data_IF_677160052485
#
_entry.id   IF_677160052485
#
_cell.length_a   1.000
_cell.length_b   1.000
_cell.length_c   1.000
_cell.angle_alpha   90.00
_cell.angle_beta   90.00
_cell.angle_gamma   90.00
#
_symmetry.space_group_name_H-M   'P 1'
#
loop_
_entity.id
_entity.type
_entity.pdbx_description
1 polymer ?
#
# COMPACT_ATOMS: atom_id res chain seq x y z
N UNK A 1 28.19 18.19 -2.24
CA UNK A 1 26.42 17.13 -2.76
C UNK A 1 26.20 16.78 -1.16
N UNK A 2 27.23 16.00 -0.04
CA UNK A 2 26.71 15.82 1.07
C UNK A 2 26.26 16.73 2.05
N UNK A 3 26.72 18.24 2.09
CA UNK A 3 26.13 19.31 3.04
C UNK A 3 24.69 19.89 1.98
N UNK A 4 24.39 19.32 0.97
CA UNK A 4 23.06 19.94 -0.07
C UNK A 4 22.44 19.00 0.67
N UNK A 5 22.46 17.69 0.34
CA UNK A 5 21.71 16.71 1.53
C UNK A 5 21.46 16.98 2.90
N UNK A 6 22.01 17.23 3.54
CA UNK A 6 21.92 17.49 4.78
C UNK A 6 21.21 18.44 5.37
N UNK A 7 21.47 20.04 4.91
CA UNK A 7 20.51 21.15 4.76
C UNK A 7 18.85 20.37 4.56
N UNK A 8 18.51 19.73 3.22
CA UNK A 8 17.24 19.49 2.80
C UNK A 8 16.90 18.71 3.75
N UNK A 9 17.58 18.03 4.35
CA UNK A 9 17.06 16.80 5.82
C UNK A 9 16.68 17.07 6.87
N UNK A 10 17.69 18.64 7.17
CA UNK A 10 17.36 19.24 8.81
C UNK A 10 15.99 20.29 8.11
N UNK A 11 15.96 20.50 7.15
CA UNK A 11 14.83 21.13 6.70
C UNK A 11 13.30 20.74 6.68
N UNK A 12 13.82 19.46 5.75
CA UNK A 12 12.29 18.36 5.72
C UNK A 12 12.08 17.96 7.54
N UNK A 13 13.02 17.61 8.65
CA UNK A 13 12.93 16.92 9.24
C UNK A 13 12.69 18.79 10.58
N UNK A 14 12.64 19.39 10.69
CA UNK A 14 12.29 20.78 11.14
C UNK A 14 10.54 21.09 11.17
N UNK A 15 10.19 20.76 9.79
CA UNK A 15 8.44 20.66 8.80
C UNK A 15 7.89 19.67 9.57
N UNK A 16 8.64 18.16 9.74
CA UNK A 16 8.03 17.14 10.49
C UNK A 16 8.29 16.98 11.66
N UNK A 17 9.03 18.11 12.86
CA UNK A 17 8.92 18.01 13.76
C UNK A 17 7.72 18.80 13.62
N UNK A 18 7.41 20.15 13.40
CA UNK A 18 6.25 20.69 14.01
C UNK A 18 4.90 20.32 13.45
N UNK A 19 4.94 19.47 12.76
CA UNK A 19 3.54 18.79 11.81
C UNK A 19 3.18 17.30 12.90
N UNK A 20 4.19 16.50 12.73
CA UNK A 20 3.91 15.91 13.35
C UNK A 20 4.71 15.15 14.55
N UNK A 21 5.49 16.14 14.95
CA UNK A 21 6.50 16.36 16.42
C UNK A 21 7.76 15.31 15.98
N UNK A 22 8.83 15.81 16.98
CA UNK A 22 10.04 15.10 17.08
C UNK A 22 10.19 13.58 16.65
N UNK A 23 11.78 12.99 16.17
CA UNK A 23 11.73 11.62 15.45
C UNK A 23 10.88 11.40 14.11
N UNK A 24 9.85 11.85 13.96
CA UNK A 24 8.85 10.90 12.89
C UNK A 24 9.51 11.27 11.51
N UNK A 25 10.44 12.10 11.18
CA UNK A 25 10.66 11.81 9.71
C UNK A 25 11.25 10.89 9.29
N UNK A 26 11.64 9.56 10.16
CA UNK A 26 11.81 8.30 8.95
C UNK A 26 11.00 7.75 8.88
N UNK A 27 9.78 7.09 9.51
CA UNK A 27 8.72 6.61 8.94
C UNK A 27 7.67 7.08 7.94
N UNK A 28 8.08 8.53 8.63
CA UNK A 28 6.85 9.52 6.88
C UNK A 28 7.66 9.20 5.92
N UNK A 29 9.51 9.04 5.87
CA UNK A 29 10.17 8.78 4.23
C UNK A 29 9.91 7.66 4.15
N UNK A 30 9.98 6.67 4.86
CA UNK A 30 9.52 5.12 4.51
C UNK A 30 7.87 5.06 4.26
N UNK A 31 7.09 5.59 4.62
CA UNK A 31 6.09 5.59 4.46
C UNK A 31 5.74 6.25 2.15
N UNK A 32 6.18 7.61 2.20
CA UNK A 32 6.68 8.03 0.94
C UNK A 32 7.29 7.32 0.15
N UNK A 33 8.21 6.55 0.56
CA UNK A 33 9.63 5.96 -0.27
C UNK A 33 8.61 4.38 -0.59
N UNK A 34 7.49 4.23 0.13
CA UNK A 34 6.67 3.05 -0.28
C UNK A 34 5.56 3.10 -1.64
N UNK A 35 5.12 3.75 -1.15
CA UNK A 35 3.96 4.64 -1.82
C UNK A 35 4.54 5.00 -3.00
N UNK A 36 5.80 5.42 -3.19
CA UNK A 36 6.64 5.56 -4.57
C UNK A 36 6.35 4.16 -5.36
N UNK A 37 6.91 3.31 -4.82
CA UNK A 37 7.31 2.22 -5.29
C UNK A 37 5.81 1.38 -5.83
N UNK A 38 4.62 2.15 -4.71
CA UNK A 38 3.60 0.94 -4.97
C UNK A 38 2.82 1.65 -6.70
N UNK A 39 3.30 3.72 -6.47
CA UNK A 39 3.04 4.29 -7.84
C UNK A 39 3.71 3.58 -8.94
N UNK A 40 5.14 2.84 -9.09
CA UNK A 40 6.01 2.18 -9.48
C UNK A 40 5.25 1.27 -10.34
N UNK A 41 5.12 0.20 -9.47
CA UNK A 41 4.06 -1.14 -9.48
C UNK A 41 3.30 -1.25 -10.42
N UNK A 42 2.33 0.20 -9.62
CA UNK A 42 0.69 -0.04 -10.18
C UNK A 42 0.50 0.61 -11.95
N UNK A 43 1.69 1.29 -12.02
CA UNK A 43 1.95 1.92 -13.56
C UNK A 43 2.53 0.83 -14.22
N UNK A 44 3.23 0.22 -13.95
CA UNK A 44 4.00 -1.26 -14.55
C UNK A 44 3.07 -1.93 -14.76
N UNK A 45 1.67 -2.66 -13.91
CA UNK A 45 0.98 -3.24 -14.11
C UNK A 45 -0.27 -2.92 -15.12
N UNK A 46 -0.51 -1.83 -15.38
CA UNK A 46 -1.54 -1.47 -15.39
C UNK A 46 -0.91 -1.35 -17.35
N UNK A 47 0.03 -0.68 -17.62
CA UNK A 47 0.74 -1.17 -18.97
C UNK A 47 0.39 -2.47 -19.54
N UNK A 48 0.83 -3.73 -18.53
CA UNK A 48 0.76 -5.09 -19.00
C UNK A 48 -1.05 -5.48 -19.25
N UNK A 49 -1.17 -4.45 -18.46
CA UNK A 49 -3.14 -5.70 -17.84
C UNK A 49 -3.94 -4.57 -19.59
N UNK A 50 -2.94 -4.14 -19.73
CA UNK A 50 -3.70 -2.76 -21.14
C UNK A 50 -4.98 -2.09 -20.16
N UNK A 51 -4.94 -1.90 -19.13
CA UNK A 51 -5.87 -1.06 -18.27
C UNK A 51 -5.69 0.60 -18.71
N UNK A 52 -6.56 0.94 -18.88
CA UNK A 52 -6.61 2.79 -19.25
C UNK A 52 -5.90 3.25 -18.12
N UNK A 53 -5.19 3.82 -18.15
CA UNK A 53 -3.79 4.57 -17.12
C UNK A 53 -4.76 5.83 -16.50
N UNK A 54 -5.61 6.45 -17.64
CA UNK A 54 -6.22 7.57 -17.06
C UNK A 54 -6.67 7.67 -15.48
N UNK A 55 -7.93 6.72 -15.15
CA UNK A 55 -8.57 6.62 -14.52
C UNK A 55 -7.70 6.04 -12.77
N UNK A 56 -6.67 4.81 -12.89
CA UNK A 56 -5.65 5.18 -12.23
C UNK A 56 -4.89 6.23 -11.48
N UNK A 57 -4.69 7.35 -12.58
CA UNK A 57 -4.30 8.75 -12.19
C UNK A 57 -5.07 9.35 -10.90
N UNK A 58 -6.35 9.89 -11.18
CA UNK A 58 -7.14 10.25 -10.45
C UNK A 58 -7.30 9.92 -9.30
N UNK A 59 -7.96 9.41 -9.32
CA UNK A 59 -8.04 7.95 -7.76
C UNK A 59 -6.85 8.13 -7.35
N UNK A 60 -5.53 7.72 -7.83
CA UNK A 60 -4.52 7.53 -7.07
C UNK A 60 -3.77 8.70 -6.30
N UNK A 61 -4.09 9.89 -6.60
CA UNK A 61 -3.70 11.32 -6.08
C UNK A 61 -4.27 11.27 -5.28
N UNK A 62 -5.55 11.16 -4.87
CA UNK A 62 -6.93 11.26 -3.75
C UNK A 62 -6.27 10.46 -2.38
N UNK A 63 -5.82 9.13 -3.14
CA UNK A 63 -5.48 8.05 -1.99
C UNK A 63 -4.00 8.35 -1.60
N UNK A 64 -3.14 9.08 -2.20
CA UNK A 64 -1.81 9.45 -1.51
C UNK A 64 -2.12 10.61 -0.66
N UNK A 65 -2.72 11.41 -1.18
CA UNK A 65 -3.28 12.77 -0.10
C UNK A 65 -3.76 11.69 1.29
N UNK A 66 -4.69 11.17 0.92
CA UNK A 66 -5.45 10.49 2.54
C UNK A 66 -4.05 9.25 3.04
N UNK A 67 -3.55 8.78 2.82
CA UNK A 67 -2.57 7.93 3.52
C UNK A 67 -1.69 9.03 4.03
N UNK A 68 -1.11 9.82 3.07
CA UNK A 68 -0.24 11.09 4.07
C UNK A 68 -1.12 11.64 4.83
N UNK A 69 -2.03 12.13 5.16
CA UNK A 69 -2.64 12.82 6.03
C UNK A 69 -2.92 12.02 7.19
N UNK A 70 -3.69 10.67 7.28
CA UNK A 70 -3.57 9.64 8.66
C UNK A 70 -2.67 9.63 9.19
N UNK A 71 -0.71 9.78 9.25
CA UNK A 71 0.02 10.00 9.88
C UNK A 71 -0.25 11.15 11.12
N UNK A 72 -0.35 12.05 10.27
CA UNK A 72 -1.17 13.78 11.10
C UNK A 72 -2.47 13.96 11.64
N UNK A 73 -3.60 12.68 11.62
CA UNK A 73 -4.28 12.76 12.50
C UNK A 73 -3.75 11.97 13.55
N UNK A 74 -3.05 10.93 13.12
CA UNK A 74 -2.62 9.47 14.49
C UNK A 74 -1.75 10.98 15.20
N UNK A 75 -1.24 11.44 14.30
CA UNK A 75 -0.32 12.47 15.71
C UNK A 75 -0.88 13.31 16.45
N UNK A 76 -2.17 13.61 16.44
CA UNK A 76 -3.01 14.73 16.60
C UNK A 76 -3.41 14.12 17.68
N UNK A 77 -4.04 12.72 17.36
CA UNK A 77 -4.49 11.92 18.71
C UNK A 77 -3.33 11.86 19.74
N UNK A 78 -2.60 11.79 19.51
CA UNK A 78 -1.24 11.09 20.39
C UNK A 78 -1.28 12.30 21.28
N UNK A 79 -1.36 13.77 20.88
CA UNK A 79 -1.25 14.79 22.11
C UNK A 79 -2.78 15.04 22.41
N UNK A 80 -3.51 14.76 21.97
CA UNK A 80 -5.01 14.81 22.47
C UNK A 80 -5.14 13.83 23.77
N UNK A 81 -4.70 12.69 23.75
CA UNK A 81 -4.54 11.63 24.50
C UNK A 81 -3.52 11.25 25.77
N UNK A 82 -1.99 11.95 25.62
CA UNK A 82 -0.87 12.26 26.32
C UNK A 82 -0.41 11.00 25.97
N UNK A 83 -0.17 10.45 24.52
CA UNK A 83 0.04 9.47 24.32
C UNK A 83 1.55 9.41 23.39
N UNK A 84 2.64 9.87 23.34
CA UNK A 84 3.18 10.68 22.23
C UNK A 84 4.31 9.20 21.93
N UNK A 85 3.68 8.95 20.26
CA UNK A 85 3.93 8.43 19.47
C UNK A 85 2.69 6.57 18.87
N UNK A 86 2.29 6.51 19.96
CA UNK A 86 1.33 5.69 20.04
C UNK A 86 0.80 5.18 18.67
N UNK A 87 -0.16 6.63 18.13
CA UNK A 87 -1.22 5.87 16.99
C UNK A 87 -0.48 6.57 16.56
N UNK A 88 0.26 7.17 15.92
CA UNK A 88 1.55 7.79 14.95
C UNK A 88 2.22 6.61 14.18
N UNK A 89 2.51 5.72 15.30
CA UNK A 89 3.72 4.83 14.99
C UNK A 89 2.75 3.33 14.46
N UNK A 90 1.63 3.45 15.21
CA UNK A 90 0.90 2.56 14.76
C UNK A 90 0.07 2.09 13.55
N UNK A 91 -0.46 3.50 13.15
CA UNK A 91 -1.06 4.36 12.06
C UNK A 91 -0.28 3.76 10.68
N UNK A 92 1.25 4.61 11.11
CA UNK A 92 2.56 4.39 9.89
C UNK A 92 2.80 3.48 9.37
N UNK A 93 2.76 2.30 10.48
CA UNK A 93 3.21 0.89 10.04
C UNK A 93 2.28 0.23 9.52
N UNK A 94 0.97 0.42 9.99
CA UNK A 94 0.08 -0.24 9.45
C UNK A 94 0.05 0.02 7.83
N UNK A 95 -0.11 1.13 7.73
CA UNK A 95 0.06 2.26 6.21
C UNK A 95 1.12 1.52 5.79
N UNK A 96 2.14 1.50 5.78
CA UNK A 96 3.57 1.10 5.24
C UNK A 96 3.04 -1.01 4.88
N UNK A 97 2.86 -1.74 6.13
CA UNK A 97 2.53 -2.82 5.31
C UNK A 97 1.47 -3.27 4.29
N UNK A 98 0.27 -2.15 4.86
CA UNK A 98 -0.75 -2.09 3.56
C UNK A 98 0.20 -1.67 2.13
N UNK A 99 0.44 -0.69 2.03
CA UNK A 99 1.25 -0.51 1.10
C UNK A 99 2.19 -1.51 0.23
N UNK A 100 2.83 -2.21 0.86
CA UNK A 100 4.08 -3.12 0.71
C UNK A 100 2.87 -4.70 0.16
N UNK A 101 1.74 -4.89 0.83
CA UNK A 101 0.41 -5.75 -0.06
C UNK A 101 0.77 -5.24 -1.38
N UNK A 102 0.07 -4.16 -1.72
CA UNK A 102 -0.27 -3.71 -2.72
C UNK A 102 1.17 -3.54 -3.87
N UNK A 103 2.52 -3.22 -3.27
CA UNK A 103 3.16 -2.89 -4.53
C UNK A 103 3.78 -4.48 -4.71
N UNK A 104 3.48 -5.84 -3.86
CA UNK A 104 4.09 -6.86 -4.18
C UNK A 104 2.95 -7.63 -4.98
N UNK A 105 1.43 -7.31 -4.70
CA UNK A 105 0.42 -7.73 -5.58
C UNK A 105 0.33 -7.14 -7.26
N UNK A 106 1.43 -5.45 -7.35
CA UNK A 106 1.20 -5.21 -8.39
C UNK A 106 2.88 -5.65 -9.18
N UNK A 107 3.58 -5.98 -8.67
CA UNK A 107 4.75 -6.43 -8.84
C UNK A 107 4.44 -7.52 -9.80
N UNK A 108 3.88 -8.63 -8.74
CA UNK A 108 3.60 -10.13 -9.74
C UNK A 108 2.69 -9.49 -11.20
N UNK A 109 1.81 -8.97 -11.06
CA UNK A 109 1.00 -8.36 -12.01
C UNK A 109 1.42 -7.96 -13.03
N UNK A 110 2.22 -7.44 -12.81
CA UNK A 110 3.39 -6.88 -13.79
C UNK A 110 4.48 -8.04 -14.05
N UNK A 111 4.38 -9.20 -13.87
CA UNK A 111 5.33 -10.10 -14.37
C UNK A 111 6.85 -10.01 -13.39
N UNK A 112 6.98 -9.58 -12.52
CA UNK A 112 8.18 -8.88 -11.45
C UNK A 112 8.23 -9.89 -10.59
N UNK A 113 7.41 -11.30 -10.45
CA UNK A 113 7.46 -12.33 -9.85
C UNK A 113 8.71 -13.51 -9.26
N UNK A 114 10.13 -12.50 -10.43
CA UNK A 114 11.21 -13.40 -9.97
C UNK A 114 11.89 -12.46 -9.47
N UNK A 115 11.52 -11.10 -8.90
CA UNK A 115 12.01 -10.26 -7.78
C UNK A 115 11.17 -10.55 -6.50
N UNK A 116 9.83 -11.24 -6.36
CA UNK A 116 9.27 -11.68 -5.56
C UNK A 116 10.37 -13.01 -4.67
N UNK A 117 10.08 -12.78 -3.49
CA UNK A 117 10.75 -13.65 -2.34
C UNK A 117 9.56 -15.23 -2.66
N UNK A 118 9.70 -16.14 -2.51
CA UNK A 118 8.99 -17.15 -2.61
C UNK A 118 7.83 -17.33 -1.70
N UNK A 119 8.46 -17.35 -0.46
CA UNK A 119 7.42 -17.05 0.87
C UNK A 119 6.63 -16.01 0.97
N UNK A 120 6.48 -14.80 -0.10
CA UNK A 120 5.96 -13.50 -0.42
C UNK A 120 4.66 -14.21 -1.41
N UNK A 121 5.35 -15.09 -2.32
CA UNK A 121 4.53 -15.54 -3.38
C UNK A 121 3.17 -16.97 -3.04
N UNK A 122 3.72 -17.33 -2.22
CA UNK A 122 2.39 -18.56 -1.46
C UNK A 122 1.85 -17.71 -0.72
N UNK A 123 2.18 -16.95 -0.06
CA UNK A 123 0.78 -15.91 0.66
C UNK A 123 -0.13 -15.40 -0.15
N UNK A 124 0.32 -14.53 -0.71
CA UNK A 124 -0.33 -13.71 -1.90
C UNK A 124 -1.74 -14.17 -2.80
N UNK A 125 -0.64 -16.03 -3.80
CA UNK A 125 -1.61 -16.85 -4.47
C UNK A 125 -2.54 -17.24 -3.43
N UNK A 126 -2.08 -17.54 -2.28
CA UNK A 126 -3.19 -17.28 -0.92
C UNK A 126 -4.27 -16.70 -1.20
N UNK A 127 -4.37 -15.29 -0.65
CA UNK A 127 -4.92 -13.77 -0.58
C UNK A 127 -5.58 -13.91 -2.25
N UNK A 128 -5.05 -14.03 -3.28
CA UNK A 128 -5.31 -13.88 -4.35
C UNK A 128 -6.58 -14.98 -4.87
N UNK A 129 -6.46 -16.64 -4.41
CA UNK A 129 -7.38 -17.36 -4.85
C UNK A 129 -8.69 -16.89 -3.68
N UNK A 130 -8.10 -16.76 -2.02
CA UNK A 130 -9.45 -16.80 -1.29
C UNK A 130 -10.47 -15.39 -1.54
N UNK A 131 -9.69 -14.08 -2.27
CA UNK A 131 -10.21 -13.31 -2.32
C UNK A 131 -10.43 -12.00 -1.96
N UNK A 132 -9.08 -12.03 -0.95
CA UNK A 132 -8.87 -10.98 0.17
C UNK A 132 -7.92 -9.67 -0.57
N UNK A 133 -7.09 -10.41 -1.52
CA UNK A 133 -6.54 -8.91 -2.10
C UNK A 133 -7.27 -8.01 -2.93
N UNK A 134 -8.33 -8.85 -3.57
CA UNK A 134 -9.17 -7.69 -4.35
C UNK A 134 -10.70 -8.60 -3.97
N UNK A 135 -11.32 -7.89 -3.26
CA UNK A 135 -12.43 -8.34 -2.68
C UNK A 135 -13.61 -8.51 -3.84
N UNK A 136 -13.74 -9.99 -4.37
CA UNK A 136 -14.70 -10.51 -5.27
C UNK A 136 -16.02 -9.54 -5.16
N UNK A 137 -16.67 -9.22 -6.38
CA UNK A 137 -17.76 -8.44 -6.44
C UNK A 137 -18.49 -9.43 -5.98
N UNK A 138 -19.58 -9.09 -4.68
CA UNK A 138 -20.88 -9.94 -4.04
C UNK A 138 -21.74 -9.93 -5.44
N UNK A 139 -21.27 -11.43 -5.48
CA UNK A 139 -21.91 -11.78 -6.92
C UNK A 139 -21.09 -13.59 -7.58
N UNK A 140 -20.24 -13.73 -7.25
CA UNK A 140 -19.47 -14.85 -7.99
C UNK A 140 -19.53 -16.37 -7.15
N UNK A 141 -20.02 -16.03 -5.92
CA UNK A 141 -20.16 -17.70 -4.60
C UNK A 141 -21.53 -18.26 -5.31
N UNK A 142 -21.62 -18.54 -6.89
CA UNK A 142 -22.81 -18.84 -7.31
C UNK A 142 -22.52 -20.56 -9.22
N UNK A 143 -21.24 -20.45 -8.45
CA UNK A 143 -21.61 -21.03 -10.53
C UNK A 143 -19.81 -22.51 -10.09
N UNK A 144 -18.86 -23.33 -9.35
CA UNK A 144 -18.71 -23.93 -9.12
C UNK A 144 -19.84 -25.17 -8.65
N UNK A 145 -20.64 -25.26 -8.23
CA UNK A 145 -21.12 -26.65 -7.62
C UNK A 145 -22.12 -27.48 -8.63
N UNK A 146 -22.34 -26.42 -9.45
CA UNK A 146 -23.66 -27.11 -10.48
C UNK A 146 -23.09 -27.78 -11.76
N UNK A 147 -21.93 -27.92 -11.52
CA UNK A 147 -20.97 -28.41 -12.81
C UNK A 147 -20.67 -29.75 -12.66
N UNK A 148 -20.97 -30.09 -11.13
CA UNK A 148 -20.50 -31.61 -10.67
C UNK A 148 -21.03 -33.00 -10.94
N UNK A 149 -22.72 -32.06 -10.27
CA UNK A 149 -24.08 -32.76 -10.05
C UNK A 149 -24.49 -33.75 -11.39
N UNK A 150 -23.90 -32.58 -12.55
CA UNK A 150 -24.66 -33.18 -13.73
C UNK A 150 -23.86 -34.43 -14.59
N UNK A 151 -22.66 -34.54 -14.11
CA UNK A 151 -22.09 -36.05 -14.53
C UNK A 151 -22.42 -37.19 -13.91
N UNK A 152 -23.25 -37.44 -12.68
CA UNK A 152 -23.47 -38.61 -12.18
C UNK A 152 -24.73 -38.82 -12.22
N UNK A 153 -25.33 -38.61 -13.30
CA UNK A 153 -27.00 -38.13 -13.63
C UNK A 153 -26.84 -38.31 -15.17
N UNK A 154 -25.85 -39.26 -15.89
CA UNK A 154 -26.44 -39.72 -17.08
C UNK A 154 -26.21 -41.05 -16.75
#
# INVERSE_FOLDING_TARGET
MYENFAAIYDTLSGWAAAIYGEGRLPPLLLLAAATGLDWITGIAAAWKDRAHAAEYGRMGILRTAFVLLLPMFASLLDGVLGMPGLFFYAVTIGLIYRTWQSITANAYRAGWERLIPKSVLQMIEGELRSGAVFPKAAGEDGQDESGENRKQAK
#
